data_IF_658665807380
#
_entry.id   IF_658665807380
#
_cell.length_a   1.000
_cell.length_b   1.000
_cell.length_c   1.000
_cell.angle_alpha   90.00
_cell.angle_beta   90.00
_cell.angle_gamma   90.00
#
_symmetry.space_group_name_H-M   'P 1'
#
loop_
_entity.id
_entity.type
_entity.pdbx_description
1 polymer ?
#
# COMPACT_ATOMS: atom_id res chain seq x y z
N UNK A 1 -47.70 -11.69 20.63
CA UNK A 1 -47.24 -10.47 20.33
C UNK A 1 -46.11 -10.21 21.24
N UNK A 2 -44.91 -9.80 20.32
CA UNK A 2 -43.75 -9.34 20.46
C UNK A 2 -43.83 -8.97 21.73
N UNK A 3 -42.56 -9.22 23.03
CA UNK A 3 -42.34 -8.76 24.42
C UNK A 3 -41.18 -7.44 23.85
N UNK A 4 -41.68 -6.76 25.03
CA UNK A 4 -41.36 -5.50 24.96
C UNK A 4 -39.17 -5.45 24.96
N UNK A 5 -38.43 -6.50 25.21
CA UNK A 5 -37.55 -6.49 25.56
C UNK A 5 -36.64 -7.40 24.12
N UNK A 6 -37.45 -7.69 23.91
CA UNK A 6 -37.69 -8.41 22.13
C UNK A 6 -37.26 -7.46 20.95
N UNK A 7 -38.21 -6.12 21.02
CA UNK A 7 -37.96 -4.94 20.67
C UNK A 7 -37.26 -4.22 20.50
N UNK A 8 -36.68 -4.09 21.77
CA UNK A 8 -35.72 -3.52 21.92
C UNK A 8 -34.07 -3.81 21.89
N UNK A 9 -33.87 -5.32 21.81
CA UNK A 9 -32.94 -6.09 21.19
C UNK A 9 -32.26 -6.04 20.08
N UNK A 10 -33.64 -6.19 19.28
CA UNK A 10 -33.70 -5.90 17.81
C UNK A 10 -33.38 -4.66 17.33
N UNK A 11 -33.36 -3.34 18.08
CA UNK A 11 -33.14 -1.98 18.12
C UNK A 11 -31.59 -1.99 18.39
N UNK A 12 -31.30 -2.51 19.33
CA UNK A 12 -29.42 -2.59 19.39
C UNK A 12 -28.59 -3.53 18.57
N UNK A 13 -29.08 -4.22 18.18
CA UNK A 13 -28.79 -4.87 16.70
C UNK A 13 -28.58 -3.90 15.33
N UNK A 14 -29.69 -3.11 15.57
CA UNK A 14 -30.00 -2.88 14.05
C UNK A 14 -28.83 -1.77 14.06
N UNK A 15 -28.97 -0.91 15.38
CA UNK A 15 -27.94 0.15 15.39
C UNK A 15 -26.54 -0.16 15.30
N UNK A 16 -26.18 -1.19 16.09
CA UNK A 16 -24.76 -2.36 15.74
C UNK A 16 -24.67 -2.29 13.82
N UNK A 17 -25.39 -3.04 13.48
CA UNK A 17 -25.56 -3.17 11.88
C UNK A 17 -25.38 -1.66 11.23
N UNK A 18 -26.07 -0.94 11.11
CA UNK A 18 -25.61 0.23 10.71
C UNK A 18 -24.21 0.72 10.93
N UNK A 19 -23.89 1.08 11.84
CA UNK A 19 -22.64 1.11 12.43
C UNK A 19 -21.34 0.16 11.86
N UNK A 20 -21.24 -1.00 11.23
CA UNK A 20 -20.86 -1.71 10.81
C UNK A 20 -20.86 -1.86 9.26
N UNK A 21 -22.05 -1.05 8.76
CA UNK A 21 -22.47 -0.64 7.41
C UNK A 21 -21.45 0.27 6.91
N UNK A 22 -21.83 1.79 7.97
CA UNK A 22 -20.83 2.77 7.68
C UNK A 22 -19.38 2.46 7.75
N UNK A 23 -18.58 1.68 8.59
CA UNK A 23 -17.36 1.38 8.84
C UNK A 23 -16.96 0.39 7.19
N UNK A 24 -17.78 -0.40 6.70
CA UNK A 24 -17.73 -1.53 5.80
C UNK A 24 -17.69 -0.01 4.44
N UNK A 25 -18.40 0.51 4.03
CA UNK A 25 -18.62 1.65 3.05
C UNK A 25 -17.28 2.38 3.05
N UNK A 26 -17.06 2.97 3.72
CA UNK A 26 -16.23 3.82 4.35
C UNK A 26 -14.83 2.57 4.05
N UNK A 27 -14.86 1.79 4.05
CA UNK A 27 -13.34 0.51 3.79
C UNK A 27 -13.22 0.65 2.16
N UNK A 28 -14.71 0.70 1.64
CA UNK A 28 -14.84 0.24 0.29
C UNK A 28 -14.09 1.48 -0.66
N UNK A 29 -14.48 2.69 0.04
CA UNK A 29 -14.34 3.85 -0.54
C UNK A 29 -12.36 4.17 -0.27
N UNK A 30 -12.01 3.81 0.36
CA UNK A 30 -10.65 4.23 1.09
C UNK A 30 -9.83 3.24 -0.07
N UNK A 31 -10.52 2.14 -0.16
CA UNK A 31 -9.27 0.51 -0.17
C UNK A 31 -8.59 0.63 -1.66
N UNK A 32 -9.73 1.43 -2.80
CA UNK A 32 -8.84 2.12 -4.00
C UNK A 32 -7.77 3.02 -4.19
N UNK A 33 -8.09 4.01 -3.31
CA UNK A 33 -7.35 5.13 -3.20
C UNK A 33 -5.78 4.35 -2.03
N UNK A 34 -5.89 3.88 -1.55
CA UNK A 34 -4.66 2.75 -0.97
C UNK A 34 -3.45 1.62 -2.12
N UNK A 35 -4.83 1.37 -2.72
CA UNK A 35 -4.49 0.48 -4.06
C UNK A 35 -3.30 0.83 -4.84
N UNK A 36 -4.20 2.78 -5.21
CA UNK A 36 -3.21 2.94 -6.32
C UNK A 36 -1.63 3.70 -5.96
N UNK A 37 -2.06 4.21 -4.46
CA UNK A 37 -0.70 4.59 -3.81
C UNK A 37 0.12 3.77 -3.84
N UNK A 38 0.29 2.10 -3.33
CA UNK A 38 0.42 1.23 -3.63
C UNK A 38 1.28 0.71 -5.05
N UNK A 39 0.15 0.74 -5.70
CA UNK A 39 0.41 0.74 -7.09
C UNK A 39 1.66 1.62 -7.82
N UNK A 40 1.40 2.92 -7.68
CA UNK A 40 2.49 4.11 -8.20
C UNK A 40 3.91 3.83 -7.22
N UNK A 41 3.82 3.47 -5.75
CA UNK A 41 4.90 2.89 -5.08
C UNK A 41 5.46 1.85 -6.03
N UNK A 42 5.03 0.58 -6.23
CA UNK A 42 5.49 -0.48 -6.62
C UNK A 42 5.86 0.03 -8.13
N UNK A 43 5.18 0.57 -8.98
CA UNK A 43 5.67 0.75 -10.00
C UNK A 43 6.91 1.28 -10.71
N UNK A 44 7.01 2.91 -9.33
CA UNK A 44 8.07 3.29 -9.80
C UNK A 44 9.55 2.94 -9.39
N UNK A 45 9.55 1.55 -8.52
CA UNK A 45 10.62 0.84 -8.19
C UNK A 45 11.32 -0.04 -9.19
N UNK A 46 11.49 0.30 -9.94
CA UNK A 46 12.49 -0.88 -11.01
C UNK A 46 13.66 -1.14 -10.06
N UNK A 47 14.16 -2.43 -10.48
CA UNK A 47 15.75 -2.60 -9.69
C UNK A 47 16.64 -1.69 -10.32
N UNK A 48 16.63 -1.76 -11.74
CA UNK A 48 17.77 -0.13 -12.07
C UNK A 48 17.49 1.00 -11.04
N UNK A 49 16.46 1.20 -11.18
CA UNK A 49 16.52 2.96 -10.42
C UNK A 49 16.79 2.72 -9.09
N UNK A 50 16.46 1.65 -8.59
CA UNK A 50 16.62 1.60 -7.42
C UNK A 50 18.54 1.24 -6.88
N UNK A 51 19.22 0.62 -7.92
CA UNK A 51 20.67 0.57 -8.18
C UNK A 51 21.32 1.39 -8.13
N UNK A 52 20.63 2.65 -9.36
CA UNK A 52 21.26 3.93 -9.01
C UNK A 52 21.57 4.91 -8.17
N UNK A 53 19.93 4.66 -7.57
CA UNK A 53 19.85 5.78 -6.57
C UNK A 53 20.76 5.20 -4.82
N UNK A 54 21.17 3.74 -4.90
CA UNK A 54 22.26 3.28 -3.87
C UNK A 54 23.89 3.71 -4.27
N UNK A 55 23.69 3.44 -5.87
CA UNK A 55 25.30 3.82 -5.97
C UNK A 55 25.21 5.45 -6.37
N UNK A 56 23.86 6.77 -6.15
CA UNK A 56 24.37 7.80 -5.81
C UNK A 56 24.31 8.09 -4.68
N UNK A 57 23.87 7.37 -3.67
CA UNK A 57 24.19 7.70 -2.35
C UNK A 57 25.09 7.17 -1.68
N UNK A 58 25.95 6.22 -2.34
CA UNK A 58 27.38 6.37 -1.90
C UNK A 58 28.21 7.23 -1.98
N UNK A 59 28.23 7.15 -3.66
CA UNK A 59 29.01 8.37 -3.99
C UNK A 59 29.34 9.58 -3.48
N UNK A 60 27.75 10.11 -2.82
CA UNK A 60 27.50 11.26 -2.42
C UNK A 60 28.08 11.17 -0.75
N UNK A 61 28.24 9.76 -0.28
CA UNK A 61 28.98 9.68 1.55
C UNK A 61 30.65 10.12 1.23
N UNK A 62 31.03 9.24 0.00
CA UNK A 62 33.13 9.33 -0.89
C UNK A 62 33.17 10.63 -0.67
N UNK A 63 31.91 12.02 -1.39
CA UNK A 63 32.43 13.02 -1.89
C UNK A 63 32.21 14.06 -0.45
N UNK A 64 31.48 13.57 0.65
CA UNK A 64 31.33 14.22 2.03
C UNK A 64 32.10 13.67 2.89
N UNK A 65 33.35 13.44 2.57
CA UNK A 65 34.51 12.54 3.05
C UNK A 65 34.03 11.17 3.79
N UNK A 66 33.15 10.81 4.19
CA UNK A 66 32.80 9.43 4.72
C UNK A 66 34.02 8.00 3.95
N UNK A 67 34.32 7.46 5.24
CA UNK A 67 35.18 6.36 4.60
C UNK A 67 34.46 5.25 3.90
N UNK A 68 35.37 4.75 2.95
CA UNK A 68 34.69 3.51 2.31
C UNK A 68 33.76 2.87 2.69
N UNK A 69 34.09 1.99 3.71
CA UNK A 69 33.96 0.92 4.51
C UNK A 69 32.61 1.31 5.35
N UNK A 70 32.75 2.87 5.69
CA UNK A 70 31.20 3.24 6.35
C UNK A 70 30.14 3.82 5.52
N UNK A 71 31.08 4.13 4.42
CA UNK A 71 29.74 4.58 3.25
C UNK A 71 29.06 3.15 2.06
N UNK A 72 30.18 1.96 2.18
CA UNK A 72 29.48 0.85 1.78
C UNK A 72 28.29 0.44 2.79
N UNK A 73 28.80 0.55 4.21
CA UNK A 73 27.54 0.36 5.18
C UNK A 73 26.61 1.05 5.26
N UNK A 74 26.34 1.73 5.38
CA UNK A 74 25.37 2.99 5.09
C UNK A 74 24.17 2.67 3.72
N UNK A 75 24.83 2.58 2.39
CA UNK A 75 24.82 2.08 1.71
C UNK A 75 23.94 0.75 1.41
N UNK A 76 24.22 0.40 1.84
CA UNK A 76 23.55 -1.47 1.94
C UNK A 76 22.37 -1.64 3.01
N UNK A 77 22.78 -0.60 4.34
CA UNK A 77 21.05 -0.23 4.89
C UNK A 77 20.22 0.50 4.70
N UNK A 78 20.94 1.73 3.94
CA UNK A 78 19.67 2.62 2.72
C UNK A 78 18.95 1.28 1.97
N UNK A 79 19.85 0.40 1.12
CA UNK A 79 18.80 -0.38 0.06
C UNK A 79 18.12 -1.55 1.04
N UNK A 80 18.35 -2.28 2.55
CA UNK A 80 17.63 -2.98 3.12
C UNK A 80 16.67 -2.28 3.49
N UNK A 81 16.53 -1.19 3.80
CA UNK A 81 15.49 0.09 4.19
C UNK A 81 14.28 -0.10 3.60
N UNK A 82 14.92 0.07 1.92
CA UNK A 82 13.74 0.63 0.50
C UNK A 82 13.59 -0.91 0.11
N UNK A 83 13.99 -1.89 0.86
CA UNK A 83 13.57 -3.24 0.13
C UNK A 83 12.48 -3.60 1.42
N UNK A 84 12.71 -3.49 2.40
CA UNK A 84 11.64 -3.54 3.70
C UNK A 84 10.68 -2.95 3.36
N UNK A 85 10.13 -1.78 2.56
CA UNK A 85 8.76 -1.03 2.49
C UNK A 85 8.82 -1.76 0.79
N UNK A 86 9.23 -1.84 0.16
CA UNK A 86 8.64 -2.94 -1.16
C UNK A 86 8.32 -4.16 -0.59
N UNK A 87 8.81 -4.96 0.31
CA UNK A 87 7.87 -6.14 0.74
C UNK A 87 6.91 -6.05 1.69
N UNK A 88 6.75 -4.58 2.19
CA UNK A 88 5.32 -4.39 2.84
C UNK A 88 4.45 -4.07 1.79
N UNK A 89 4.41 -3.29 1.04
CA UNK A 89 3.86 -2.81 -0.35
C UNK A 89 3.35 -3.76 -0.92
N UNK A 90 4.45 -4.63 -1.35
CA UNK A 90 3.81 -6.30 -1.89
C UNK A 90 2.83 -6.99 -1.08
N UNK A 91 2.88 -7.18 0.45
CA UNK A 91 2.43 -8.09 0.78
C UNK A 91 1.01 -7.19 1.27
N UNK A 92 0.74 -5.67 1.69
CA UNK A 92 -0.12 -5.19 0.83
C UNK A 92 -1.07 -5.20 0.21
N UNK A 93 -0.52 -5.51 -0.98
CA UNK A 93 -1.13 -5.49 -2.65
C UNK A 93 -1.47 -7.07 -2.34
N UNK A 94 -1.03 -7.86 -1.95
CA UNK A 94 -1.39 -9.81 -2.10
C UNK A 94 -2.96 -9.53 -0.98
N UNK A 95 -2.91 -8.97 0.39
CA UNK A 95 -4.35 -8.12 0.96
C UNK A 95 -5.59 -7.81 0.66
N UNK A 96 -5.26 -7.26 -0.85
CA UNK A 96 -6.34 -6.51 -1.06
C UNK A 96 -6.88 -7.77 -2.71
N UNK A 97 -8.44 -8.08 -2.67
CA UNK A 97 -8.29 -8.91 -3.40
C UNK A 97 -8.64 -7.81 -4.62
N UNK A 98 -8.02 -9.02 -5.51
CA UNK A 98 -8.05 -8.79 -6.99
C UNK A 98 -9.73 -8.37 -7.31
N UNK A 99 -10.00 -7.26 -7.82
CA UNK A 99 -11.20 -7.46 -8.69
C UNK A 99 -10.76 -7.14 -10.28
N UNK A 100 -10.81 -8.16 -11.35
CA UNK A 100 -10.81 -7.61 -12.36
C UNK A 100 -11.11 -6.72 -13.00
N UNK A 101 -10.47 -5.97 -13.31
CA UNK A 101 -10.80 -4.37 -13.74
C UNK A 101 -10.80 -5.10 -15.10
N UNK A 102 -12.03 -4.77 -15.61
CA UNK A 102 -12.15 -4.62 -17.21
C UNK A 102 -12.02 -3.82 -17.83
N UNK A 103 -10.85 -3.64 -18.25
CA UNK A 103 -10.48 -2.52 -18.76
C UNK A 103 -10.91 -2.87 -20.51
N UNK A 104 -11.58 -2.12 -20.47
CA UNK A 104 -12.49 -2.03 -22.09
C UNK A 104 -11.56 -0.98 -22.96
N UNK A 105 -11.14 -2.26 -23.82
CA UNK A 105 -9.98 -1.47 -24.38
C UNK A 105 -10.85 -0.64 -25.51
N UNK A 106 -11.19 0.85 -25.39
CA UNK A 106 -11.80 1.37 -26.44
C UNK A 106 -10.57 1.46 -27.31
N UNK A 107 -10.53 0.73 -28.46
CA UNK A 107 -10.02 0.68 -29.97
C UNK A 107 -10.93 1.22 -30.48
N UNK A 108 -11.00 2.68 -30.51
CA UNK A 108 -11.14 3.57 -31.73
C UNK A 108 -10.35 3.35 -32.52
N UNK A 109 -10.15 3.34 -34.32
CA UNK A 109 -8.91 3.17 -35.00
C UNK A 109 -9.03 2.20 -35.83
N UNK A 110 -9.90 2.34 -36.92
CA UNK A 110 -9.73 1.26 -38.06
C UNK A 110 -9.86 3.14 -39.43
#
# INVERSE_FOLDING_TARGET
MMDAEEIRERGEAEELKEVLSAISDFLREVTPIVKELIGVVLGSFRGDVLGKEVGEFYKSLIEAGISEDKAVELAEEFLKRKMKLLNLAEVLSHLIPKREVEIEERREGK
#
